data_IF_872388671312
#
_entry.id   IF_872388671312
#
_cell.length_a   1.000
_cell.length_b   1.000
_cell.length_c   1.000
_cell.angle_alpha   90.00
_cell.angle_beta   90.00
_cell.angle_gamma   90.00
#
_symmetry.space_group_name_H-M   'P 1'
#
loop_
_entity.id
_entity.type
_entity.pdbx_description
1 polymer ?
#
# COMPACT_ATOMS: atom_id res chain seq x y z
N UNK A 1 -0.60 -5.41 7.59
CA UNK A 1 -1.18 -6.69 8.34
C UNK A 1 -2.57 -6.74 6.55
N UNK A 2 -2.72 -5.82 5.98
CA UNK A 2 -3.81 -6.55 4.66
C UNK A 2 -2.75 -7.37 4.04
N UNK A 3 -1.99 -6.49 3.66
CA UNK A 3 -0.89 -7.07 2.75
C UNK A 3 -0.35 -8.56 2.93
N UNK A 4 -0.37 -8.48 4.13
CA UNK A 4 0.79 -9.99 5.06
C UNK A 4 -0.67 -10.93 4.85
N UNK A 5 -1.79 -10.52 4.96
CA UNK A 5 -2.80 -12.10 5.07
C UNK A 5 -3.01 -12.17 3.62
N UNK A 6 -3.03 -11.33 2.76
CA UNK A 6 -3.11 -11.35 1.28
C UNK A 6 -1.80 -12.31 0.82
N UNK A 7 -1.07 -11.92 0.93
CA UNK A 7 0.02 -13.23 0.63
C UNK A 7 0.30 -14.31 1.92
N UNK A 8 0.16 -13.96 2.91
CA UNK A 8 0.14 -15.79 3.79
C UNK A 8 -1.32 -16.81 3.25
N UNK A 9 -2.26 -15.98 3.10
CA UNK A 9 -3.61 -17.14 1.98
C UNK A 9 -2.83 -17.45 0.89
N UNK A 10 -2.35 -16.67 0.12
CA UNK A 10 -1.47 -17.32 -1.26
C UNK A 10 -0.14 -18.13 -0.88
N UNK A 11 0.56 -18.27 -0.40
CA UNK A 11 1.59 -19.15 0.27
C UNK A 11 1.21 -19.96 1.20
N UNK A 12 0.14 -20.27 1.90
CA UNK A 12 -0.63 -20.92 3.02
C UNK A 12 0.55 -21.07 4.38
N UNK A 13 1.00 -20.09 4.33
CA UNK A 13 1.97 -19.77 6.27
C UNK A 13 1.02 -19.29 7.02
N UNK A 14 1.37 -19.59 7.88
CA UNK A 14 0.81 -19.03 9.21
C UNK A 14 1.74 -17.45 9.48
N UNK A 15 0.72 -16.19 9.45
CA UNK A 15 1.03 -15.21 9.25
C UNK A 15 0.69 -14.87 10.79
N UNK A 16 1.86 -14.45 12.10
CA UNK A 16 1.59 -13.67 13.05
C UNK A 16 1.34 -12.36 12.89
N UNK A 17 0.30 -11.77 13.52
CA UNK A 17 -0.07 -10.45 13.26
C UNK A 17 0.47 -9.57 14.14
N UNK A 18 0.97 -10.29 15.66
CA UNK A 18 2.15 -9.55 16.66
C UNK A 18 3.32 -9.15 15.98
N UNK A 19 3.67 -10.19 15.11
CA UNK A 19 5.18 -9.97 14.92
C UNK A 19 5.12 -9.16 14.10
N UNK A 20 4.01 -9.03 13.07
CA UNK A 20 4.20 -8.17 12.02
C UNK A 20 4.02 -6.66 12.52
N UNK A 21 3.09 -6.63 13.41
CA UNK A 21 2.98 -4.98 14.01
C UNK A 21 4.51 -4.52 15.05
N UNK A 22 5.04 -5.77 15.69
CA UNK A 22 6.30 -5.08 15.98
C UNK A 22 7.28 -4.56 14.83
N UNK A 23 7.48 -5.53 13.91
CA UNK A 23 8.32 -5.26 13.38
C UNK A 23 7.83 -4.08 12.67
N UNK A 24 6.79 -3.84 12.09
CA UNK A 24 6.54 -2.11 11.52
C UNK A 24 7.29 -1.37 12.91
N UNK A 25 6.70 -1.35 13.94
CA UNK A 25 7.07 -0.72 15.01
C UNK A 25 8.30 -0.03 15.20
N UNK A 26 9.50 -1.54 14.94
CA UNK A 26 10.73 -1.30 15.06
C UNK A 26 11.15 -0.56 14.00
N UNK A 27 10.67 -1.12 12.66
CA UNK A 27 10.95 -0.40 11.39
C UNK A 27 11.45 1.34 11.37
N UNK A 28 9.54 1.55 11.91
CA UNK A 28 9.50 2.88 11.99
C UNK A 28 10.21 3.81 13.17
N UNK A 29 10.74 3.49 14.65
CA UNK A 29 11.77 3.65 15.50
C UNK A 29 12.90 3.60 14.69
N UNK A 30 13.43 2.75 14.17
CA UNK A 30 14.78 3.03 13.48
C UNK A 30 14.87 3.79 12.49
N UNK A 31 14.13 3.99 11.48
CA UNK A 31 13.39 5.09 10.49
C UNK A 31 13.39 6.79 11.04
N UNK A 32 12.92 6.92 12.15
CA UNK A 32 12.79 7.96 12.89
C UNK A 32 14.47 8.84 13.23
N UNK A 33 15.18 8.06 13.42
CA UNK A 33 16.77 8.19 13.71
C UNK A 33 16.95 8.81 12.01
N UNK A 34 17.05 8.68 11.11
CA UNK A 34 17.28 8.71 9.92
C UNK A 34 16.30 10.16 9.14
N UNK A 35 15.27 10.39 9.75
CA UNK A 35 14.14 11.44 9.10
C UNK A 35 13.19 10.84 8.07
N UNK A 36 13.51 9.35 8.13
CA UNK A 36 12.43 8.49 7.23
C UNK A 36 10.84 8.95 7.38
N UNK A 37 9.97 9.12 6.22
CA UNK A 37 8.18 8.75 6.36
C UNK A 37 8.05 7.41 6.96
N UNK A 38 6.86 7.30 7.29
CA UNK A 38 6.17 5.90 7.87
C UNK A 38 6.39 5.19 7.32
N UNK A 39 7.27 4.18 7.54
CA UNK A 39 7.01 3.02 6.39
C UNK A 39 5.92 2.32 6.01
N UNK A 40 5.25 2.06 5.89
CA UNK A 40 3.66 1.25 5.84
C UNK A 40 3.95 -0.14 4.51
N UNK A 41 3.74 -1.00 4.82
CA UNK A 41 3.64 -2.26 3.58
C UNK A 41 2.44 -1.65 2.69
N UNK A 42 3.16 -2.01 1.38
CA UNK A 42 3.11 -1.45 -0.38
C UNK A 42 2.65 -2.74 -1.40
N UNK A 43 1.15 -2.42 -1.26
CA UNK A 43 0.99 -3.79 -1.95
C UNK A 43 1.27 -3.49 -3.41
N UNK A 44 1.65 -2.10 -3.96
CA UNK A 44 2.32 -2.52 -5.56
C UNK A 44 3.12 -2.93 -5.55
N UNK A 45 4.66 -2.58 -5.18
CA UNK A 45 5.64 -3.19 -4.39
C UNK A 45 5.87 -4.52 -4.05
N UNK A 46 4.74 -5.35 -3.06
CA UNK A 46 4.96 -6.75 -3.14
C UNK A 46 4.12 -7.00 -4.40
N UNK A 47 3.26 -7.00 -4.95
CA UNK A 47 2.90 -7.59 -6.18
C UNK A 47 3.57 -7.25 -7.15
N UNK A 48 4.60 -6.80 -7.29
CA UNK A 48 5.32 -6.45 -8.55
C UNK A 48 6.42 -7.47 -8.32
N UNK A 49 7.49 -7.29 -7.04
CA UNK A 49 8.18 -8.43 -6.64
C UNK A 49 7.90 -9.86 -6.91
N UNK A 50 6.49 -10.09 -6.21
CA UNK A 50 5.62 -11.44 -6.34
C UNK A 50 6.17 -11.97 -8.11
N UNK A 51 5.55 -11.34 -9.09
CA UNK A 51 5.24 -10.88 -10.45
C UNK A 51 6.61 -11.76 -11.10
N UNK A 52 7.72 -11.04 -10.28
CA UNK A 52 9.20 -11.41 -10.57
C UNK A 52 9.58 -12.45 -10.34
N UNK A 53 8.77 -13.38 -9.34
CA UNK A 53 9.24 -14.65 -9.00
C UNK A 53 10.49 -14.63 -8.09
N UNK A 54 10.80 -13.21 -7.55
CA UNK A 54 11.87 -12.75 -6.82
C UNK A 54 11.45 -13.26 -5.33
N UNK A 55 12.13 -14.50 -4.88
CA UNK A 55 11.32 -14.70 -3.20
C UNK A 55 12.27 -14.39 -2.28
N UNK A 56 13.08 -13.69 -2.63
CA UNK A 56 14.66 -13.57 -1.67
C UNK A 56 14.55 -11.93 -0.71
N UNK A 57 15.09 -11.91 -0.08
CA UNK A 57 15.45 -10.77 0.75
C UNK A 57 16.41 -9.49 -0.20
N UNK A 58 17.34 -10.22 -0.95
CA UNK A 58 18.09 -9.68 -1.64
C UNK A 58 17.74 -8.65 -2.69
N UNK A 59 16.52 -9.02 -2.53
CA UNK A 59 15.71 -8.05 -4.01
C UNK A 59 15.53 -6.98 -3.20
N UNK A 60 15.16 -6.48 -2.08
CA UNK A 60 14.81 -5.28 -1.23
C UNK A 60 16.04 -4.57 -1.10
N UNK A 61 17.27 -5.09 -1.06
CA UNK A 61 18.81 -4.44 -0.95
C UNK A 61 18.96 -4.38 -2.09
N UNK A 62 19.04 -4.95 -3.37
CA UNK A 62 19.07 -4.28 -4.35
C UNK A 62 18.34 -3.33 -4.73
N UNK A 63 16.87 -2.94 -4.49
CA UNK A 63 16.02 -1.68 -4.76
C UNK A 63 16.10 -1.05 -4.20
N UNK A 64 16.74 -0.98 -2.64
CA UNK A 64 17.41 0.22 -1.54
C UNK A 64 18.68 0.56 -2.40
N UNK A 65 19.53 -0.17 -2.91
CA UNK A 65 20.84 0.42 -3.26
C UNK A 65 20.83 0.94 -4.69
N UNK A 66 19.88 0.70 -5.50
CA UNK A 66 19.40 1.08 -6.96
C UNK A 66 18.69 2.40 -6.61
N UNK A 67 17.95 2.66 -5.53
CA UNK A 67 17.04 3.85 -5.11
C UNK A 67 17.96 4.91 -5.21
N UNK A 68 19.12 4.57 -4.22
CA UNK A 68 20.43 5.63 -3.60
C UNK A 68 20.95 5.88 -4.27
N UNK A 69 21.84 4.86 -5.41
CA UNK A 69 22.29 5.32 -6.67
C UNK A 69 21.45 6.51 -7.77
N UNK A 70 20.28 5.62 -7.77
CA UNK A 70 19.55 6.49 -8.99
C UNK A 70 19.23 7.99 -8.67
N UNK A 71 19.18 8.06 -7.04
CA UNK A 71 18.94 9.36 -6.66
C UNK A 71 20.56 10.45 -6.74
N UNK A 72 21.62 9.75 -6.65
CA UNK A 72 22.90 10.28 -6.49
C UNK A 72 23.14 10.80 -7.89
N UNK A 73 23.19 9.83 -8.92
CA UNK A 73 22.95 10.07 -10.52
C UNK A 73 22.53 10.69 -11.21
N UNK A 74 21.11 10.57 -10.54
CA UNK A 74 19.86 11.80 -12.02
C UNK A 74 18.90 12.39 -10.74
N UNK A 75 19.51 12.85 -9.16
CA UNK A 75 19.04 14.21 -8.62
C UNK A 75 19.03 15.31 -9.55
N UNK A 76 20.09 15.26 -10.69
CA UNK A 76 19.81 17.09 -11.36
C UNK A 76 18.85 16.54 -12.97
N UNK A 77 18.32 15.42 -13.03
CA UNK A 77 17.33 15.21 -14.03
C UNK A 77 15.85 14.99 -13.27
N UNK A 78 15.72 14.58 -11.89
CA UNK A 78 14.57 14.37 -11.14
C UNK A 78 14.34 16.30 -10.98
N UNK A 79 15.06 17.44 -10.68
CA UNK A 79 14.69 18.84 -10.33
C UNK A 79 13.80 19.38 -11.54
N UNK A 80 14.18 18.90 -12.73
CA UNK A 80 13.61 19.05 -13.79
C UNK A 80 12.58 18.88 -14.37
N UNK A 81 12.05 17.33 -13.23
CA UNK A 81 10.99 17.25 -13.92
C UNK A 81 9.34 17.68 -13.48
N UNK A 82 8.59 18.01 -14.27
CA UNK A 82 7.37 18.17 -13.95
C UNK A 82 6.42 17.86 -13.22
N UNK A 83 6.28 19.00 -12.88
CA UNK A 83 4.87 18.20 -11.76
C UNK A 83 3.87 17.29 -12.73
N UNK A 84 3.82 17.52 -14.19
CA UNK A 84 2.84 16.69 -14.79
C UNK A 84 3.35 15.25 -15.17
N UNK A 85 4.26 15.05 -14.51
CA UNK A 85 5.22 13.65 -15.19
C UNK A 85 5.03 12.82 -13.73
N UNK A 86 4.67 13.30 -12.70
CA UNK A 86 4.53 13.08 -11.30
C UNK A 86 3.17 12.57 -11.06
N UNK A 87 2.35 13.48 -11.38
CA UNK A 87 0.79 13.27 -11.69
C UNK A 87 0.55 12.15 -12.54
N UNK A 88 1.01 12.25 -13.28
CA UNK A 88 0.84 11.08 -14.72
C UNK A 88 0.79 9.57 -13.96
N UNK A 89 2.17 9.63 -13.19
CA UNK A 89 2.48 8.07 -12.47
C UNK A 89 1.93 7.80 -11.79
N UNK A 90 1.28 9.06 -10.87
CA UNK A 90 -0.18 8.27 -9.77
C UNK A 90 -1.21 8.11 -10.55
N UNK A 91 -1.21 8.81 -11.34
CA UNK A 91 -2.72 8.84 -11.75
C UNK A 91 -3.00 7.11 -12.59
N UNK A 92 -1.47 6.42 -13.11
CA UNK A 92 -1.47 5.45 -13.90
C UNK A 92 -1.39 4.37 -12.83
N UNK A 93 -1.26 4.58 -11.61
CA UNK A 93 -1.16 3.52 -10.40
C UNK A 93 -2.95 3.08 -10.11
N UNK A 94 -3.92 4.02 -10.25
CA UNK A 94 -4.93 4.44 -9.67
C UNK A 94 -6.09 3.03 -10.44
N UNK A 95 -5.80 2.62 -11.38
CA UNK A 95 -6.63 1.46 -12.02
C UNK A 95 -6.35 0.15 -11.70
N UNK A 96 -5.00 -0.12 -11.04
CA UNK A 96 -4.66 -1.32 -10.47
C UNK A 96 -5.16 -1.61 -8.97
N UNK A 97 -5.84 -0.09 -8.19
CA UNK A 97 -6.13 0.11 -7.15
C UNK A 97 -7.48 -0.52 -6.75
N UNK A 98 -8.30 0.00 -7.74
CA UNK A 98 -10.12 0.17 -8.28
C UNK A 98 -10.21 -1.34 -8.53
N UNK A 99 -10.88 -1.99 -8.06
CA UNK A 99 -11.43 -3.57 -8.60
C UNK A 99 -12.90 -3.54 -8.49
N UNK A 100 -13.60 -2.69 -9.35
CA UNK A 100 -15.10 -2.38 -9.55
C UNK A 100 -15.48 -4.30 -9.86
N UNK A 101 -15.09 -4.97 -9.70
CA UNK A 101 -15.64 -6.51 -9.76
C UNK A 101 -15.99 -7.31 -8.23
N UNK A 102 -14.99 -6.78 -7.17
CA UNK A 102 -14.99 -7.22 -6.02
C UNK A 102 -16.25 -6.27 -5.30
N UNK A 103 -16.76 -4.71 -5.63
CA UNK A 103 -17.66 -4.09 -5.65
C UNK A 103 -18.95 -4.09 -5.73
N UNK A 104 -19.08 -5.33 -7.06
CA UNK A 104 -20.14 -5.98 -7.44
C UNK A 104 -20.60 -7.17 -6.71
N UNK A 105 -19.34 -7.57 -6.86
CA UNK A 105 -19.55 -9.05 -5.71
C UNK A 105 -20.15 -8.79 -4.49
N UNK A 106 -19.67 -7.83 -3.74
CA UNK A 106 -20.06 -7.58 -2.77
C UNK A 106 -21.77 -7.03 -2.52
N UNK A 107 -22.20 -5.86 -3.36
CA UNK A 107 -23.57 -5.71 -3.86
C UNK A 107 -24.43 -7.37 -3.99
N UNK A 108 -24.09 -8.21 -4.41
CA UNK A 108 -24.34 -9.19 -4.53
C UNK A 108 -24.97 -10.36 -3.51
N UNK A 109 -23.89 -10.56 -2.49
CA UNK A 109 -23.72 -11.02 -1.60
C UNK A 109 -24.03 -10.88 -0.08
N UNK A 110 -24.11 -9.10 0.36
CA UNK A 110 -24.27 -8.46 1.20
C UNK A 110 -24.68 -6.75 1.01
N UNK A 111 -25.97 -6.69 1.62
CA UNK A 111 -26.28 -5.30 1.19
C UNK A 111 -26.00 -4.16 2.28
N UNK A 112 -25.75 -4.77 3.67
CA UNK A 112 -25.08 -3.94 4.72
C UNK A 112 -23.46 -4.04 4.72
N UNK A 113 -22.97 -4.55 4.23
CA UNK A 113 -21.20 -4.81 3.88
C UNK A 113 -21.04 -3.46 2.35
N UNK A 114 -22.15 -3.47 1.52
CA UNK A 114 -22.07 -2.40 0.55
C UNK A 114 -22.18 -1.40 1.28
N UNK A 115 -23.48 -0.92 2.15
CA UNK A 115 -23.53 0.12 2.50
C UNK A 115 -22.39 0.75 3.33
N UNK A 116 -21.87 -0.04 4.21
CA UNK A 116 -20.70 0.58 4.98
C UNK A 116 -19.55 1.06 3.72
N UNK A 117 -19.29 0.16 2.95
CA UNK A 117 -18.27 0.36 1.80
C UNK A 117 -18.42 1.72 1.13
N UNK A 118 -19.95 2.22 0.74
CA UNK A 118 -20.14 3.48 -0.19
C UNK A 118 -20.04 4.05 0.85
N UNK A 119 -20.41 4.44 2.23
CA UNK A 119 -20.14 5.02 3.17
C UNK A 119 -19.07 5.54 4.14
N UNK A 120 -18.22 4.73 3.83
CA UNK A 120 -16.64 4.67 3.97
C UNK A 120 -16.24 5.86 2.81
N UNK A 121 -16.51 5.25 1.45
CA UNK A 121 -15.76 5.85 0.10
C UNK A 121 -16.36 7.59 0.44
N UNK A 122 -17.34 7.68 0.17
CA UNK A 122 -18.15 8.75 0.59
C UNK A 122 -17.34 9.83 1.68
N UNK A 123 -17.36 8.93 3.34
CA UNK A 123 -17.05 9.54 4.41
C UNK A 123 -14.82 9.87 3.96
N UNK A 124 -14.15 9.49 2.81
CA UNK A 124 -12.66 9.75 2.76
C UNK A 124 -13.19 11.01 1.62
N UNK A 125 -13.92 10.99 0.51
CA UNK A 125 -14.34 12.06 -0.45
C UNK A 125 -14.46 13.34 0.26
N UNK A 126 -15.54 13.08 0.89
CA UNK A 126 -16.06 14.81 1.49
C UNK A 126 -15.02 14.79 2.50
N UNK A 127 -14.79 14.07 3.53
CA UNK A 127 -13.93 14.85 4.96
C UNK A 127 -12.52 14.36 4.79
N UNK A 128 -12.38 13.23 5.34
CA UNK A 128 -10.72 12.57 5.12
C UNK A 128 -10.83 10.87 5.45
N UNK A 129 -9.87 10.94 5.45
CA UNK A 129 -9.30 9.38 4.96
C UNK A 129 -9.67 8.85 6.25
N UNK A 130 -9.16 9.55 7.44
CA UNK A 130 -9.54 9.08 8.82
C UNK A 130 -10.96 8.86 9.33
N UNK A 131 -11.92 9.86 8.72
CA UNK A 131 -13.36 10.03 8.94
C UNK A 131 -14.05 8.70 8.12
N UNK A 132 -13.14 8.65 6.97
CA UNK A 132 -13.93 7.39 6.33
C UNK A 132 -13.61 6.36 7.15
N UNK A 133 -12.49 5.75 7.90
CA UNK A 133 -12.26 4.86 8.53
C UNK A 133 -13.47 4.21 9.41
N UNK A 134 -13.63 5.94 10.39
CA UNK A 134 -14.56 5.38 11.48
C UNK A 134 -16.08 5.44 11.24
N UNK A 135 -16.12 6.09 9.97
CA UNK A 135 -17.73 5.26 9.62
C UNK A 135 -17.80 3.85 8.95
N UNK A 136 -16.55 3.23 8.40
CA UNK A 136 -16.49 1.93 8.19
C UNK A 136 -16.49 1.17 9.16
N UNK A 137 -15.76 1.59 10.27
CA UNK A 137 -15.80 0.75 11.25
C UNK A 137 -17.27 0.66 12.21
N UNK A 138 -17.59 1.57 12.49
CA UNK A 138 -19.00 1.91 12.97
C UNK A 138 -20.19 1.04 12.45
N UNK A 139 -19.87 0.89 11.28
CA UNK A 139 -21.49 0.56 10.60
C UNK A 139 -21.18 -1.22 10.27
N UNK A 140 -20.06 -1.68 11.56
CA UNK A 140 -19.86 -2.92 11.43
C UNK A 140 -19.99 -3.69 12.54
#
# INVERSE_FOLDING_TARGET
>A
MAVGRSFASIKGYHLDGNKEMLAMGCMNIAGSFTSCYVVTGSFSRTAVNFSARSQSSISNIVMAVTVILCLELFTRLLYYTPMAILASIILSAFPRLIDIREACYIWKVDKVDFLACIGAFFGVLFVSAETGLIVACSCW
#
